data_IF_220748917548
#
_entry.id   IF_220748917548
#
_cell.length_a   1.000
_cell.length_b   1.000
_cell.length_c   1.000
_cell.angle_alpha   90.00
_cell.angle_beta   90.00
_cell.angle_gamma   90.00
#
_symmetry.space_group_name_H-M   'P 1'
#
loop_
_entity.id
_entity.type
_entity.pdbx_description
1 polymer ?
#
# COMPACT_ATOMS: atom_id res chain seq x y z
N UNK A 1 19.86 -1.96 -34.91
CA UNK A 1 19.40 -3.06 -33.76
C UNK A 1 18.76 -2.98 -32.89
N UNK A 2 16.96 -3.32 -33.05
CA UNK A 2 16.81 -3.24 -31.84
C UNK A 2 16.78 -4.33 -30.65
N UNK A 3 17.20 -3.53 -29.62
CA UNK A 3 16.97 -4.32 -28.24
C UNK A 3 15.74 -4.22 -27.69
N UNK A 4 14.61 -5.29 -27.89
CA UNK A 4 13.40 -5.51 -26.85
C UNK A 4 14.10 -4.47 -25.67
N UNK A 5 13.08 -3.64 -25.31
CA UNK A 5 13.46 -3.01 -23.93
C UNK A 5 12.54 -4.19 -23.12
N UNK A 6 13.54 -5.35 -22.48
CA UNK A 6 12.79 -5.80 -21.28
C UNK A 6 12.16 -4.98 -20.17
N UNK A 7 10.60 -5.14 -19.97
CA UNK A 7 9.72 -5.05 -19.13
C UNK A 7 10.86 -4.96 -17.77
N UNK A 8 11.51 -3.87 -17.23
CA UNK A 8 12.66 -4.24 -16.37
C UNK A 8 12.01 -3.85 -14.77
N UNK A 9 11.82 -5.11 -13.97
CA UNK A 9 11.58 -5.46 -13.05
C UNK A 9 11.95 -4.04 -12.17
N UNK A 10 11.14 -3.01 -11.65
CA UNK A 10 11.49 -2.44 -10.76
C UNK A 10 11.74 -3.19 -9.44
N UNK A 11 12.96 -3.19 -8.77
CA UNK A 11 13.46 -3.90 -7.05
C UNK A 11 13.36 -2.82 -6.15
N UNK A 12 14.18 -2.04 -5.99
CA UNK A 12 13.69 -1.31 -4.51
C UNK A 12 13.79 0.38 -5.63
N UNK A 13 12.74 1.42 -5.62
CA UNK A 13 12.78 2.46 -5.98
C UNK A 13 14.00 3.26 -5.89
N UNK A 14 14.55 3.88 -6.91
CA UNK A 14 15.94 4.46 -6.38
C UNK A 14 15.37 5.75 -5.70
N UNK A 15 14.78 6.45 -6.25
CA UNK A 15 13.86 7.72 -5.20
C UNK A 15 13.32 7.13 -3.80
N UNK A 16 13.69 7.20 -2.61
CA UNK A 16 12.79 6.67 -1.44
C UNK A 16 11.09 7.53 -1.59
N UNK A 17 9.84 6.51 -1.35
CA UNK A 17 8.94 7.53 -1.38
C UNK A 17 8.86 8.36 0.18
N UNK A 18 7.69 9.29 0.25
CA UNK A 18 8.00 10.02 1.15
C UNK A 18 6.90 9.40 2.22
N UNK A 19 6.10 8.98 1.71
CA UNK A 19 5.34 7.77 1.86
C UNK A 19 4.91 6.39 1.61
N UNK A 20 4.43 5.69 1.88
CA UNK A 20 4.03 4.24 2.47
C UNK A 20 2.50 4.05 2.80
N UNK A 21 1.48 3.28 2.23
CA UNK A 21 -0.06 3.34 2.34
C UNK A 21 -0.38 1.73 2.80
N UNK A 22 -1.23 1.47 4.15
CA UNK A 22 -1.59 0.58 4.41
C UNK A 22 -3.33 0.70 3.68
N UNK A 23 -3.60 -0.06 2.90
CA UNK A 23 -4.87 -0.45 2.71
C UNK A 23 -5.70 -0.91 3.69
N UNK A 24 -6.74 -0.68 3.68
CA UNK A 24 -7.83 -1.11 4.93
C UNK A 24 -9.02 -1.10 4.42
N UNK A 25 -10.26 -2.19 4.27
CA UNK A 25 -11.46 -2.08 3.58
C UNK A 25 -12.46 -1.37 4.84
N UNK A 26 -12.37 -1.25 5.85
CA UNK A 26 -13.30 -0.87 6.72
C UNK A 26 -11.88 0.66 7.46
N UNK A 27 -13.04 1.63 7.78
CA UNK A 27 -12.63 2.43 8.71
C UNK A 27 -11.61 2.15 9.93
N UNK A 28 -10.66 2.70 10.14
CA UNK A 28 -9.59 2.46 11.45
C UNK A 28 -10.08 2.59 12.10
N UNK A 29 -10.05 1.83 14.02
CA UNK A 29 -10.25 2.27 14.93
C UNK A 29 -9.82 3.56 15.53
N UNK A 30 -10.79 4.54 16.28
CA UNK A 30 -10.43 5.84 16.91
C UNK A 30 -11.11 5.92 17.84
N UNK A 31 -10.50 6.12 18.63
CA UNK A 31 -8.66 6.79 18.12
C UNK A 31 -7.81 5.98 17.89
N UNK A 32 -7.02 5.77 16.54
CA UNK A 32 -5.64 4.74 16.45
C UNK A 32 -5.06 4.14 17.42
N UNK A 33 -4.70 2.84 17.33
CA UNK A 33 -4.17 2.16 18.69
C UNK A 33 -2.65 1.86 18.45
N UNK A 34 -1.76 2.01 19.21
CA UNK A 34 -0.50 1.80 19.80
C UNK A 34 -0.15 0.79 18.95
N UNK A 35 -1.09 -0.06 18.25
CA UNK A 35 -0.46 -1.13 17.46
C UNK A 35 -1.81 -1.13 16.18
N UNK A 36 -1.25 -1.43 14.74
CA UNK A 36 -2.73 -1.66 14.25
C UNK A 36 -2.83 -2.85 14.15
N UNK A 37 -4.17 -2.92 13.97
CA UNK A 37 -4.79 -4.79 13.70
C UNK A 37 -3.97 -5.24 12.72
N UNK A 38 -3.48 -5.93 12.78
CA UNK A 38 -2.58 -6.99 11.47
C UNK A 38 -3.97 -7.43 10.81
N UNK A 39 -3.91 -7.58 8.91
CA UNK A 39 -4.87 -8.22 8.35
C UNK A 39 -4.36 -9.82 8.27
N UNK A 40 -5.61 -10.31 8.03
CA UNK A 40 -4.83 -12.16 7.90
C UNK A 40 -4.23 -12.00 7.15
N UNK A 41 -3.84 -11.56 6.08
CA UNK A 41 -3.03 -11.44 5.14
C UNK A 41 -1.28 -11.52 5.52
N UNK A 42 -1.33 -10.61 6.43
CA UNK A 42 0.20 -10.00 7.53
C UNK A 42 0.48 -11.00 8.82
N UNK A 43 -1.12 -11.80 8.88
CA UNK A 43 -0.43 -12.55 10.20
C UNK A 43 0.38 -14.04 9.05
N UNK A 44 -0.51 -14.11 7.84
CA UNK A 44 0.22 -15.12 7.72
C UNK A 44 1.39 -15.02 6.90
N UNK A 45 1.86 -13.99 6.03
CA UNK A 45 3.25 -13.86 5.83
C UNK A 45 4.01 -13.28 6.94
N UNK A 46 4.06 -12.87 8.13
CA UNK A 46 4.71 -12.24 8.80
C UNK A 46 5.54 -11.46 8.89
N UNK A 47 4.37 -10.06 8.22
CA UNK A 47 4.79 -8.76 7.45
C UNK A 47 3.86 -8.06 7.21
N UNK A 48 4.04 -6.65 7.17
CA UNK A 48 2.80 -6.12 7.35
C UNK A 48 2.77 -5.78 5.36
N UNK A 49 2.28 -5.65 4.43
CA UNK A 49 1.76 -5.32 3.21
C UNK A 49 1.76 -3.74 3.14
N UNK A 50 2.82 -2.76 2.49
CA UNK A 50 2.53 -2.01 2.48
C UNK A 50 2.38 -1.37 0.60
N UNK A 51 1.84 -0.37 0.46
CA UNK A 51 1.89 -0.01 -1.25
C UNK A 51 2.46 1.65 -0.65
N UNK A 52 3.26 1.85 -2.03
CA UNK A 52 3.44 3.02 -2.39
C UNK A 52 2.18 4.07 -3.63
N UNK A 53 2.36 5.20 -3.81
CA UNK A 53 1.20 5.77 -3.89
C UNK A 53 0.45 5.36 -5.19
N UNK A 54 1.85 4.79 -6.40
CA UNK A 54 1.76 4.26 -7.88
C UNK A 54 0.92 2.95 -7.84
N UNK A 55 1.44 2.22 -6.21
CA UNK A 55 0.80 1.02 -6.43
C UNK A 55 -0.31 0.63 -5.56
N UNK A 56 -1.08 1.62 -4.84
CA UNK A 56 -2.76 1.89 -4.11
C UNK A 56 -3.51 1.26 -4.95
N UNK A 57 -3.67 2.14 -6.09
CA UNK A 57 -4.53 1.55 -7.22
C UNK A 57 -4.84 0.00 -7.82
N UNK A 58 -3.58 -0.40 -8.07
CA UNK A 58 -3.47 -1.67 -8.63
C UNK A 58 -3.82 -2.68 -7.53
N UNK A 59 -3.06 -2.50 -6.17
CA UNK A 59 -3.58 -2.83 -4.96
C UNK A 59 -5.18 -2.87 -5.12
N UNK A 60 -5.78 -2.12 -4.91
CA UNK A 60 -7.09 -1.89 -4.74
C UNK A 60 -7.85 -2.42 -5.90
N UNK A 61 -7.34 -2.67 -6.78
CA UNK A 61 -8.20 -3.22 -7.81
C UNK A 61 -8.11 -4.95 -7.73
N UNK A 62 -7.08 -5.28 -7.09
CA UNK A 62 -7.37 -6.49 -7.42
C UNK A 62 -7.71 -7.24 -5.90
N UNK A 63 -7.41 -6.64 -4.62
CA UNK A 63 -7.51 -6.95 -3.14
C UNK A 63 -9.29 -6.64 -2.78
N UNK A 64 -9.61 -5.50 -3.54
CA UNK A 64 -10.82 -4.86 -3.11
C UNK A 64 -11.84 -4.57 -3.61
N UNK A 65 -11.98 -5.94 -5.21
CA UNK A 65 -12.70 -5.47 -5.99
C UNK A 65 -13.90 -5.33 -6.15
N UNK A 66 -14.62 -5.73 -4.76
CA UNK A 66 -15.99 -6.11 -4.07
C UNK A 66 -16.44 -5.06 -3.31
N UNK A 67 -15.19 -4.65 -2.34
CA UNK A 67 -15.41 -3.73 -1.51
C UNK A 67 -15.77 -2.31 -1.94
N UNK A 68 -16.63 -1.49 -1.89
CA UNK A 68 -17.45 -0.19 -2.21
C UNK A 68 -16.55 0.95 -1.18
N UNK A 69 -15.67 0.62 -0.41
CA UNK A 69 -15.35 1.68 0.91
C UNK A 69 -13.85 1.05 0.87
N UNK A 70 -13.03 2.08 1.14
CA UNK A 70 -11.64 1.98 1.40
C UNK A 70 -10.77 2.88 2.18
N UNK A 71 -10.20 2.30 3.51
CA UNK A 71 -9.26 3.52 3.57
C UNK A 71 -8.04 3.08 3.95
N UNK A 72 -7.32 4.71 3.44
CA UNK A 72 -5.55 4.49 3.48
C UNK A 72 -5.19 4.64 4.57
N UNK A 73 -4.10 4.41 5.13
CA UNK A 73 -3.46 4.97 6.40
C UNK A 73 -2.24 5.42 5.77
N UNK A 74 -1.78 6.99 5.69
CA UNK A 74 -0.53 6.93 4.81
C UNK A 74 0.16 7.41 6.25
N UNK A 75 1.59 6.81 6.19
CA UNK A 75 2.46 6.39 7.31
C UNK A 75 4.02 7.33 6.26
N UNK A 76 4.41 8.11 6.92
CA UNK A 76 5.74 8.47 6.43
C UNK A 76 6.88 7.61 6.43
N UNK A 77 7.53 7.57 5.56
CA UNK A 77 8.68 6.11 5.06
C UNK A 77 9.77 6.47 6.11
N UNK A 78 10.31 7.43 6.14
CA UNK A 78 11.68 7.76 6.69
C UNK A 78 11.87 7.01 8.23
N UNK A 79 10.92 7.00 9.31
CA UNK A 79 11.10 6.44 10.50
C UNK A 79 10.64 4.82 10.51
N UNK A 80 10.38 4.17 9.40
CA UNK A 80 10.26 2.98 9.18
C UNK A 80 11.37 2.30 7.71
N UNK A 81 12.06 3.11 7.86
CA UNK A 81 13.07 2.85 6.79
C UNK A 81 13.54 1.24 7.08
N UNK A 82 14.24 1.53 8.40
CA UNK A 82 15.09 0.40 8.98
C UNK A 82 14.52 -0.60 8.91
N UNK A 83 13.22 -1.55 8.81
CA UNK A 83 12.24 -2.15 8.85
C UNK A 83 11.85 -2.32 7.76
N UNK A 84 11.92 -2.05 6.79
CA UNK A 84 11.09 -1.89 5.24
C UNK A 84 11.91 -3.05 4.49
N UNK A 85 11.72 -3.86 3.98
CA UNK A 85 12.26 -4.37 3.09
C UNK A 85 11.34 -4.49 1.56
N UNK A 86 12.12 -4.46 0.42
CA UNK A 86 11.48 -4.40 -1.15
C UNK A 86 11.23 -5.38 -1.70
N UNK A 87 10.35 -6.33 -1.58
CA UNK A 87 10.19 -7.24 -2.31
C UNK A 87 8.85 -7.77 -3.36
N UNK A 88 9.16 -8.58 -4.10
CA UNK A 88 8.15 -8.89 -5.49
C UNK A 88 7.16 -10.03 -4.73
N UNK A 89 5.79 -9.19 -5.42
CA UNK A 89 5.02 -10.27 -5.18
C UNK A 89 4.89 -11.20 -5.80
N UNK A 90 5.06 -13.01 -5.29
CA UNK A 90 5.23 -14.53 -6.05
C UNK A 90 5.06 -14.65 -7.17
N UNK A 91 3.29 -14.56 -7.36
CA UNK A 91 3.02 -14.44 -8.67
C UNK A 91 3.42 -13.31 -9.86
N UNK A 92 4.26 -12.33 -9.70
CA UNK A 92 5.04 -11.90 -10.70
C UNK A 92 3.81 -11.06 -11.33
N UNK A 93 2.75 -10.42 -10.60
CA UNK A 93 1.16 -9.35 -10.93
C UNK A 93 1.93 -8.23 -11.70
N UNK A 94 2.88 -7.70 -10.68
CA UNK A 94 3.16 -6.68 -10.76
C UNK A 94 4.77 -6.58 -11.00
N UNK A 95 4.82 -5.46 -11.76
CA UNK A 95 6.81 -5.14 -12.08
C UNK A 95 7.27 -4.31 -11.25
N UNK A 96 6.61 -4.24 -10.09
CA UNK A 96 7.18 -3.46 -8.97
C UNK A 96 7.36 -4.25 -7.88
N UNK A 97 8.53 -3.90 -7.03
CA UNK A 97 8.34 -5.08 -5.93
C UNK A 97 7.39 -4.07 -4.44
N UNK A 98 7.05 -4.39 -3.56
CA UNK A 98 6.32 -3.79 -2.53
C UNK A 98 7.17 -3.55 -1.30
N UNK A 99 6.58 -2.71 -0.46
CA UNK A 99 7.16 -2.24 0.84
C UNK A 99 6.70 -3.04 1.66
N UNK A 100 7.42 -3.80 2.39
CA UNK A 100 7.08 -4.89 3.51
C UNK A 100 7.14 -4.34 4.95
N UNK A 101 6.80 -4.06 5.47
CA UNK A 101 7.82 -4.00 6.98
C UNK A 101 7.63 -5.07 8.03
N UNK A 102 8.90 -5.42 8.05
CA UNK A 102 9.32 -6.52 8.90
C UNK A 102 9.80 -6.14 10.83
N UNK A 103 9.16 -7.21 11.14
CA UNK A 103 10.03 -7.20 12.77
C UNK A 103 9.64 -6.37 13.87
N UNK A 104 8.63 -5.48 13.33
CA UNK A 104 7.76 -4.49 14.01
C UNK A 104 6.57 -4.19 13.66
N UNK A 105 5.63 -3.66 14.30
CA UNK A 105 4.37 -3.20 13.71
C UNK A 105 4.29 -1.77 13.64
N UNK A 106 3.48 -0.95 13.29
CA UNK A 106 2.97 -0.19 13.09
C UNK A 106 1.72 0.89 14.03
N UNK A 107 1.93 2.03 14.32
CA UNK A 107 0.31 2.08 15.09
C UNK A 107 0.54 4.17 15.03
N UNK A 108 -0.38 4.30 16.30
CA UNK A 108 -0.84 5.95 15.76
C UNK A 108 0.77 6.69 16.07
N UNK A 109 1.65 6.48 16.35
CA UNK A 109 2.72 7.35 16.23
C UNK A 109 2.95 7.19 14.75
N UNK A 110 3.54 6.18 14.13
CA UNK A 110 4.07 5.93 12.73
C UNK A 110 2.72 6.92 11.66
N UNK A 111 1.12 6.82 11.80
CA UNK A 111 0.34 7.35 10.67
C UNK A 111 0.23 8.84 10.61
N UNK A 112 0.65 9.03 9.44
CA UNK A 112 0.44 10.79 9.30
C UNK A 112 -0.89 11.32 9.14
N UNK A 113 -1.38 10.61 8.49
CA UNK A 113 -2.72 10.75 8.30
C UNK A 113 -3.82 9.66 7.77
N UNK A 114 -5.05 9.74 7.48
CA UNK A 114 -5.86 8.79 7.29
C UNK A 114 -7.17 9.38 5.76
N UNK A 115 -7.11 8.73 5.33
CA UNK A 115 -8.47 9.39 4.50
C UNK A 115 -9.18 7.83 3.95
N UNK A 116 -10.50 7.97 3.68
CA UNK A 116 -11.65 7.38 3.67
C UNK A 116 -12.49 7.57 2.17
N UNK A 117 -12.12 6.35 1.26
CA UNK A 117 -12.37 6.58 -0.02
C UNK A 117 -14.01 5.12 -0.42
N UNK A 118 -14.90 6.27 -0.91
CA UNK A 118 -16.27 5.69 -1.64
C UNK A 118 -16.15 5.32 -2.55
N UNK A 119 -17.13 4.43 -3.42
CA UNK A 119 -17.38 3.88 -4.33
C UNK A 119 -18.70 3.66 -4.87
N UNK A 120 -19.49 3.43 -5.93
CA UNK A 120 -21.05 3.37 -6.20
C UNK A 120 -20.73 1.58 -6.31
N UNK A 121 -21.11 0.95 -6.17
CA UNK A 121 -21.72 -0.45 -6.77
C UNK A 121 -21.20 -0.19 -8.41
N UNK A 122 -20.16 -1.11 -8.98
CA UNK A 122 -20.04 -1.06 -10.35
C UNK A 122 -18.66 0.19 -11.12
N UNK A 123 -18.39 1.21 -10.08
CA UNK A 123 -17.43 2.23 -10.40
C UNK A 123 -16.21 1.69 -10.35
N UNK A 124 -14.73 2.12 -10.62
CA UNK A 124 -13.69 1.45 -10.74
C UNK A 124 -13.18 2.36 -9.62
N UNK A 125 -11.86 2.05 -8.96
CA UNK A 125 -11.27 2.71 -8.29
C UNK A 125 -10.73 3.46 -8.62
N UNK A 126 -10.27 3.13 -10.19
CA UNK A 126 -9.43 4.16 -10.74
C UNK A 126 -9.61 5.66 -10.98
N UNK A 127 -11.19 5.52 -10.93
CA UNK A 127 -12.26 6.29 -10.95
C UNK A 127 -12.28 7.35 -9.63
N UNK A 128 -11.89 6.81 -8.44
CA UNK A 128 -12.19 7.31 -7.44
C UNK A 128 -10.56 7.63 -6.89
N UNK A 129 -9.88 7.14 -6.93
CA UNK A 129 -8.75 7.26 -6.34
C UNK A 129 -7.67 7.94 -7.92
N UNK A 130 -7.68 7.83 -8.98
CA UNK A 130 -7.24 8.01 -10.06
C UNK A 130 -6.75 9.81 -9.65
N UNK A 131 -5.93 10.37 -9.84
CA UNK A 131 -5.64 11.45 -9.76
C UNK A 131 -5.56 12.30 -7.98
N UNK A 132 -5.71 11.44 -7.26
CA UNK A 132 -6.34 12.72 -5.97
C UNK A 132 -4.51 13.13 -5.54
N UNK A 133 -4.95 13.62 -5.47
CA UNK A 133 -3.51 14.80 -4.90
C UNK A 133 -3.05 14.20 -3.04
N UNK A 134 -4.15 13.80 -2.98
CA UNK A 134 -3.30 13.02 -1.71
C UNK A 134 -2.42 11.74 -1.32
N UNK A 135 -2.34 11.09 -2.54
CA UNK A 135 -2.09 9.90 -3.04
C UNK A 135 -0.68 10.15 -3.92
N UNK A 136 0.72 10.69 -2.66
CA UNK A 136 1.96 11.32 -3.76
C UNK A 136 3.08 10.78 -2.83
#
# INVERSE_FOLDING_TARGET
MNTPVQDAKIAEPTQKPQYIYKIVPEAPPSPLPTEFPLSDLDRNDGFIHLSTAEQVLNTANLFFATTTTLHLLKLPYAPLASSMKWEFPPSGTFPSAFPHLHGRNFGAADVGDVKGFERAEGQLWSEVLGGDAWLV
#
